data_IF_189682096951
#
_entry.id   IF_189682096951
#
_cell.length_a   1.000
_cell.length_b   1.000
_cell.length_c   1.000
_cell.angle_alpha   90.00
_cell.angle_beta   90.00
_cell.angle_gamma   90.00
#
_symmetry.space_group_name_H-M   'P 1'
#
loop_
_entity.id
_entity.type
_entity.pdbx_description
1 polymer ?
#
# COMPACT_ATOMS: atom_id res chain seq x y z
N UNK A 1 -66.99 45.67 49.99
CA UNK A 1 -65.50 44.54 49.67
C UNK A 1 -64.59 45.44 48.53
N UNK A 2 -64.14 46.73 48.83
CA UNK A 2 -62.91 47.06 48.20
C UNK A 2 -61.33 46.98 48.34
N UNK A 3 -61.23 46.86 49.11
CA UNK A 3 -59.76 46.40 49.50
C UNK A 3 -59.03 44.99 49.83
N UNK A 4 -60.50 44.42 49.43
CA UNK A 4 -60.25 42.59 49.46
C UNK A 4 -59.41 42.29 48.06
N UNK A 5 -59.77 42.87 47.14
CA UNK A 5 -58.44 42.69 45.69
C UNK A 5 -57.41 43.26 46.14
N UNK A 6 -57.14 44.66 46.62
CA UNK A 6 -55.63 45.08 47.01
C UNK A 6 -55.20 44.05 47.75
N UNK A 7 -55.80 43.14 48.59
CA UNK A 7 -55.18 42.63 50.18
C UNK A 7 -54.94 41.33 49.19
N UNK A 8 -55.69 40.37 48.56
CA UNK A 8 -55.45 39.91 47.36
C UNK A 8 -54.11 39.43 46.43
N UNK A 9 -54.25 41.19 45.97
CA UNK A 9 -52.89 41.24 45.19
C UNK A 9 -51.72 41.01 45.92
N UNK A 10 -51.51 42.13 46.84
CA UNK A 10 -50.25 41.95 47.55
C UNK A 10 -49.48 40.52 48.28
N UNK A 11 -50.56 39.69 48.72
CA UNK A 11 -50.68 38.41 48.86
C UNK A 11 -50.07 37.74 47.95
N UNK A 12 -50.53 37.52 46.78
CA UNK A 12 -49.73 36.75 45.55
C UNK A 12 -48.01 37.35 45.27
N UNK A 13 -48.03 38.34 45.52
CA UNK A 13 -46.90 39.01 45.24
C UNK A 13 -45.86 38.65 46.07
N UNK A 14 -46.33 38.51 47.10
CA UNK A 14 -45.57 37.78 48.99
C UNK A 14 -45.64 36.65 48.61
N UNK A 15 -45.80 35.90 47.56
CA UNK A 15 -46.02 34.36 47.27
C UNK A 15 -44.96 33.82 46.26
N UNK A 16 -44.90 34.84 45.60
CA UNK A 16 -44.27 34.64 44.29
C UNK A 16 -42.67 35.25 44.54
N UNK A 17 -42.36 36.42 45.21
CA UNK A 17 -41.32 37.02 45.99
C UNK A 17 -40.36 35.86 46.28
N UNK A 18 -40.80 34.94 47.07
CA UNK A 18 -40.08 34.22 48.36
C UNK A 18 -40.27 32.79 47.69
N UNK A 19 -40.56 32.41 46.30
CA UNK A 19 -40.38 31.40 45.92
C UNK A 19 -38.94 31.32 45.49
N UNK A 20 -37.94 31.05 46.64
CA UNK A 20 -36.66 30.31 46.22
C UNK A 20 -36.70 29.17 45.12
N UNK A 21 -35.98 30.17 43.53
CA UNK A 21 -35.79 29.43 42.96
C UNK A 21 -34.33 29.26 43.31
N UNK A 22 -34.37 27.53 43.64
CA UNK A 22 -32.60 27.10 44.06
C UNK A 22 -31.93 27.67 42.71
N UNK A 23 -31.10 28.91 42.48
CA UNK A 23 -30.49 28.68 41.32
C UNK A 23 -29.65 27.91 41.39
N UNK A 24 -29.58 27.45 40.16
CA UNK A 24 -28.50 25.54 39.54
C UNK A 24 -27.15 26.72 40.30
N UNK A 25 -26.83 26.05 41.71
CA UNK A 25 -26.09 26.19 42.06
C UNK A 25 -24.92 26.39 41.38
N UNK A 26 -23.64 26.75 41.50
CA UNK A 26 -22.46 26.29 41.43
C UNK A 26 -21.88 25.10 41.69
N UNK A 27 -23.26 23.35 41.52
CA UNK A 27 -22.91 22.98 41.83
C UNK A 27 -23.76 21.95 40.92
N UNK A 28 -24.32 22.76 39.81
CA UNK A 28 -24.66 21.88 38.31
C UNK A 28 -22.85 22.07 37.49
N UNK A 29 -22.08 21.61 38.01
CA UNK A 29 -20.85 20.81 37.68
C UNK A 29 -21.40 19.73 36.84
N UNK A 30 -21.53 20.61 35.75
CA UNK A 30 -22.39 19.35 34.26
C UNK A 30 -21.03 18.01 34.95
N UNK A 31 -21.33 16.81 35.38
CA UNK A 31 -20.12 15.90 35.73
C UNK A 31 -20.06 15.49 33.66
N UNK A 32 -19.81 16.17 33.27
CA UNK A 32 -18.83 15.67 32.21
C UNK A 32 -17.77 15.29 32.38
N UNK A 33 -18.11 13.42 32.92
CA UNK A 33 -17.25 12.74 32.44
C UNK A 33 -16.61 12.65 31.31
N UNK A 34 -15.72 13.05 31.17
CA UNK A 34 -14.60 13.53 30.07
C UNK A 34 -14.01 12.27 29.67
N UNK A 35 -14.56 11.49 28.96
CA UNK A 35 -14.15 10.09 28.53
C UNK A 35 -12.78 10.45 28.10
N UNK A 36 -11.44 10.49 28.39
CA UNK A 36 -10.33 10.40 27.93
C UNK A 36 -10.26 9.08 27.60
N UNK A 37 -9.51 8.73 26.10
CA UNK A 37 -9.03 7.30 26.14
C UNK A 37 -7.86 7.06 26.87
N UNK A 38 -7.92 6.27 28.01
CA UNK A 38 -6.92 6.09 28.96
C UNK A 38 -6.19 4.59 28.37
N UNK A 39 -6.42 4.01 27.71
CA UNK A 39 -5.43 2.78 26.94
C UNK A 39 -4.16 3.02 27.24
N UNK A 40 -3.72 2.30 28.18
CA UNK A 40 -2.19 2.66 27.85
C UNK A 40 -0.97 1.66 26.89
N UNK A 41 -0.87 2.60 25.71
CA UNK A 41 0.02 2.39 25.16
C UNK A 41 1.15 2.06 25.78
N UNK A 42 1.52 0.44 25.78
CA UNK A 42 2.94 0.91 26.78
C UNK A 42 3.85 0.27 25.47
N UNK A 43 4.95 1.30 25.95
CA UNK A 43 6.19 1.81 24.60
C UNK A 43 6.64 0.28 23.93
N UNK A 44 6.38 -0.88 24.48
CA UNK A 44 7.36 -1.76 24.25
C UNK A 44 6.18 -2.99 23.84
N UNK A 45 4.91 -2.82 23.80
CA UNK A 45 4.22 -3.42 22.74
C UNK A 45 3.93 -3.77 21.39
N UNK A 46 3.88 -4.79 20.64
CA UNK A 46 4.22 -5.06 19.75
C UNK A 46 3.60 -4.48 18.34
N UNK A 47 4.42 -3.69 17.95
CA UNK A 47 4.07 -2.51 16.86
C UNK A 47 3.87 -0.65 17.59
N UNK A 48 4.55 -0.71 19.08
CA UNK A 48 4.55 0.64 19.72
C UNK A 48 6.40 0.88 19.32
N UNK A 49 6.53 2.00 17.53
CA UNK A 49 7.68 2.45 17.36
C UNK A 49 7.98 3.69 17.72
N UNK A 50 8.54 4.37 18.28
CA UNK A 50 8.70 5.47 18.18
C UNK A 50 8.85 6.42 17.21
N UNK A 51 7.87 7.78 17.93
CA UNK A 51 7.49 8.50 16.39
C UNK A 51 9.11 8.84 15.63
N UNK A 52 9.77 8.67 15.59
CA UNK A 52 11.02 9.17 14.83
C UNK A 52 11.35 7.82 13.40
N UNK A 53 11.23 6.79 14.29
CA UNK A 53 10.74 5.57 13.73
C UNK A 53 9.65 5.60 13.07
N UNK A 54 8.32 5.96 13.22
CA UNK A 54 7.70 6.06 12.47
C UNK A 54 7.28 7.11 11.73
N UNK A 55 8.11 8.10 11.83
CA UNK A 55 8.61 8.89 10.59
C UNK A 55 9.35 8.41 9.49
N UNK A 56 10.53 7.72 9.88
CA UNK A 56 11.28 7.53 8.78
C UNK A 56 10.24 6.09 8.47
N UNK A 57 9.75 5.35 9.05
CA UNK A 57 9.15 4.33 8.07
C UNK A 57 7.93 4.97 6.63
N UNK A 58 7.64 6.04 7.10
CA UNK A 58 6.48 7.15 6.35
C UNK A 58 7.00 7.72 5.21
N UNK A 59 8.37 8.04 5.35
CA UNK A 59 9.53 8.59 4.67
C UNK A 59 9.62 7.59 3.96
N UNK A 60 10.20 7.09 3.99
CA UNK A 60 11.03 5.51 3.44
C UNK A 60 10.29 4.46 2.79
N UNK A 61 8.50 4.50 3.49
CA UNK A 61 7.20 3.59 2.00
C UNK A 61 7.39 3.94 0.92
N UNK A 62 7.33 4.89 0.55
CA UNK A 62 6.91 5.70 -0.71
C UNK A 62 8.29 5.33 -1.49
N UNK A 63 9.48 5.80 -1.02
CA UNK A 63 10.48 5.32 -1.72
C UNK A 63 10.51 3.29 -1.80
N UNK A 64 10.67 2.61 -1.29
CA UNK A 64 10.71 1.52 -1.53
C UNK A 64 9.41 0.69 -2.43
N UNK A 65 8.75 1.41 -2.52
CA UNK A 65 7.67 0.71 -3.37
C UNK A 65 7.76 1.19 -5.05
N UNK A 66 8.72 2.54 -4.70
CA UNK A 66 9.00 3.35 -5.97
C UNK A 66 9.85 2.28 -6.86
N UNK A 67 11.47 2.20 -5.67
CA UNK A 67 12.21 1.28 -5.71
C UNK A 67 12.01 0.02 -6.54
N UNK A 68 10.86 -0.69 -5.40
CA UNK A 68 10.00 -1.67 -6.44
C UNK A 68 9.60 -1.55 -7.70
N UNK A 69 8.77 -0.86 -8.04
CA UNK A 69 8.49 -0.32 -9.15
C UNK A 69 9.24 -0.39 -10.44
N UNK A 70 10.33 0.30 -10.21
CA UNK A 70 11.56 0.63 -11.08
C UNK A 70 12.47 -0.81 -10.97
N UNK A 71 12.38 -1.85 -10.28
CA UNK A 71 13.10 -2.93 -10.15
C UNK A 71 11.81 -3.88 -11.30
N UNK A 72 10.98 -3.45 -11.26
CA UNK A 72 10.00 -4.39 -11.91
C UNK A 72 9.76 -4.03 -13.44
N UNK A 73 9.93 -2.51 -13.94
CA UNK A 73 10.20 -2.60 -15.16
C UNK A 73 11.38 -2.63 -15.62
N UNK A 74 12.66 -2.88 -15.16
CA UNK A 74 13.78 -3.14 -15.71
C UNK A 74 14.32 -4.28 -15.73
N UNK A 75 13.26 -5.21 -14.99
CA UNK A 75 13.03 -6.81 -15.20
C UNK A 75 12.28 -7.51 -16.79
N UNK A 76 10.97 -6.41 -16.59
CA UNK A 76 10.31 -6.14 -18.14
C UNK A 76 10.82 -6.47 -19.44
N UNK A 77 11.77 -4.99 -19.17
CA UNK A 77 12.82 -5.06 -20.96
C UNK A 77 13.79 -5.75 -20.63
N UNK A 78 14.26 -6.44 -19.96
CA UNK A 78 15.44 -7.61 -19.70
C UNK A 78 14.61 -8.95 -20.88
N UNK A 79 13.32 -8.92 -19.65
CA UNK A 79 12.86 -10.19 -20.29
C UNK A 79 12.01 -9.72 -22.07
N UNK A 80 11.85 -8.66 -22.24
CA UNK A 80 11.80 -8.71 -23.74
C UNK A 80 12.55 -8.57 -24.48
N UNK A 81 14.16 -8.12 -24.19
CA UNK A 81 15.08 -8.28 -24.58
C UNK A 81 15.92 -9.67 -25.17
N UNK A 82 15.21 -10.49 -23.86
CA UNK A 82 15.83 -11.87 -24.19
C UNK A 82 14.97 -12.44 -25.27
N UNK A 83 13.80 -12.08 -24.59
CA UNK A 83 12.98 -12.68 -25.48
C UNK A 83 12.87 -12.31 -27.00
N UNK A 84 13.18 -11.05 -27.33
CA UNK A 84 13.68 -11.17 -28.94
C UNK A 84 15.31 -11.75 -29.24
N UNK A 85 16.06 -11.53 -28.61
CA UNK A 85 17.72 -12.33 -28.75
C UNK A 85 17.30 -13.90 -29.26
N UNK A 86 16.31 -14.35 -28.21
CA UNK A 86 15.79 -15.99 -28.46
C UNK A 86 15.20 -16.25 -29.75
N UNK A 87 14.37 -15.39 -30.41
CA UNK A 87 13.65 -15.51 -31.25
C UNK A 87 14.85 -15.46 -32.28
N UNK A 88 15.91 -14.29 -32.37
CA UNK A 88 16.91 -13.88 -33.80
C UNK A 88 17.82 -15.53 -33.84
N UNK A 89 18.11 -15.74 -32.42
CA UNK A 89 19.21 -16.83 -32.39
C UNK A 89 18.75 -18.22 -33.11
N UNK A 90 17.43 -18.06 -32.66
CA UNK A 90 16.67 -19.61 -33.52
C UNK A 90 16.30 -19.25 -34.89
N UNK A 91 16.57 -18.44 -35.31
CA UNK A 91 16.43 -17.66 -37.12
C UNK A 91 18.14 -18.41 -37.45
N UNK A 92 18.74 -17.39 -36.36
CA UNK A 92 19.99 -17.91 -36.88
C UNK A 92 20.73 -19.67 -37.22
N UNK A 93 20.25 -20.16 -36.41
CA UNK A 93 20.41 -21.65 -35.73
C UNK A 93 19.64 -22.19 -37.34
N UNK A 94 18.64 -21.90 -37.93
CA UNK A 94 17.63 -22.46 -38.69
C UNK A 94 18.33 -22.08 -40.29
N UNK A 95 18.96 -20.93 -40.31
CA UNK A 95 19.74 -20.42 -41.53
C UNK A 95 21.04 -21.17 -41.41
N UNK A 96 21.81 -21.09 -40.78
CA UNK A 96 23.06 -22.05 -40.59
C UNK A 96 23.02 -23.60 -41.13
N UNK A 97 21.66 -24.38 -40.45
CA UNK A 97 21.70 -25.39 -40.50
C UNK A 97 20.82 -25.81 -41.95
N UNK A 98 20.50 -24.48 -42.81
CA UNK A 98 19.89 -24.88 -43.94
C UNK A 98 21.32 -24.69 -44.99
N UNK A 99 22.19 -23.23 -44.24
CA UNK A 99 23.99 -23.58 -44.87
C UNK A 99 24.55 -24.39 -45.17
N UNK A 100 24.32 -25.77 -43.79
CA UNK A 100 25.32 -26.46 -43.77
C UNK A 100 24.93 -27.96 -44.43
N UNK A 101 23.71 -27.82 -44.58
CA UNK A 101 23.01 -28.79 -45.59
C UNK A 101 23.23 -28.55 -47.17
N UNK A 102 23.00 -27.31 -47.52
CA UNK A 102 23.94 -27.21 -48.96
C UNK A 102 25.07 -27.32 -48.92
N UNK A 103 26.06 -27.28 -48.00
CA UNK A 103 27.63 -27.32 -48.54
C UNK A 103 27.70 -28.95 -48.20
N UNK A 104 26.86 -29.70 -47.67
CA UNK A 104 27.04 -31.12 -47.82
C UNK A 104 26.76 -32.04 -48.71
N UNK A 105 25.60 -31.05 -50.13
CA UNK A 105 25.41 -31.76 -51.05
C UNK A 105 26.42 -31.41 -51.93
N UNK A 106 27.13 -29.92 -51.80
CA UNK A 106 28.06 -30.10 -52.52
C UNK A 106 29.49 -30.54 -52.51
N UNK A 107 29.51 -31.23 -51.44
CA UNK A 107 30.63 -32.10 -51.58
C UNK A 107 30.78 -33.82 -51.67
N UNK A 108 29.54 -34.03 -52.39
CA UNK A 108 29.05 -35.35 -52.49
C UNK A 108 28.94 -35.81 -54.19
N UNK A 109 29.32 -34.52 -54.54
CA UNK A 109 29.26 -34.68 -56.36
C UNK A 109 30.74 -35.03 -57.64
N UNK A 110 32.01 -34.48 -56.38
CA UNK A 110 33.16 -34.70 -57.07
C UNK A 110 33.65 -35.44 -56.55
N UNK A 111 33.47 -37.05 -56.22
CA UNK A 111 34.14 -38.07 -56.34
C UNK A 111 34.50 -38.96 -56.98
N UNK A 112 34.86 -39.49 -57.88
CA UNK A 112 34.20 -40.51 -59.06
C UNK A 112 35.07 -42.22 -58.32
N UNK A 113 34.21 -43.56 -58.97
CA UNK A 113 34.59 -44.36 -57.71
C UNK A 113 35.54 -45.22 -58.36
N UNK A 114 37.20 -45.35 -57.54
CA UNK A 114 37.92 -46.12 -57.88
C UNK A 114 38.43 -47.22 -56.70
N UNK A 115 37.84 -48.27 -57.71
CA UNK A 115 37.95 -49.78 -57.43
C UNK A 115 39.59 -50.17 -56.79
N UNK A 116 39.09 -51.03 -55.32
CA UNK A 116 40.26 -52.38 -55.79
C UNK A 116 41.82 -52.09 -54.59
N UNK A 117 41.77 -52.97 -54.03
CA UNK A 117 42.67 -54.17 -53.16
C UNK A 117 43.54 -54.00 -51.89
N UNK A 118 43.11 -54.71 -51.20
CA UNK A 118 44.29 -55.91 -50.63
C UNK A 118 45.32 -55.10 -49.17
N UNK A 119 45.38 -55.84 -48.33
CA UNK A 119 46.82 -56.39 -46.93
C UNK A 119 47.45 -55.00 -46.14
N UNK A 120 47.28 -55.16 -44.85
CA UNK A 120 47.66 -55.81 -44.25
C UNK A 120 47.11 -55.97 -43.27
#
# INVERSE_FOLDING_TARGET
MKNLLSAIFIFVLLLTACSKKESPGFGAEQDLKIHYDTMAVDSFSNGAVTVDIARKIKMSSPQYLDSVKQAKKALAEEQKLKAELEKENKKKEEDEKKKADAEKQKKTAETPPSTNTKTE
#
